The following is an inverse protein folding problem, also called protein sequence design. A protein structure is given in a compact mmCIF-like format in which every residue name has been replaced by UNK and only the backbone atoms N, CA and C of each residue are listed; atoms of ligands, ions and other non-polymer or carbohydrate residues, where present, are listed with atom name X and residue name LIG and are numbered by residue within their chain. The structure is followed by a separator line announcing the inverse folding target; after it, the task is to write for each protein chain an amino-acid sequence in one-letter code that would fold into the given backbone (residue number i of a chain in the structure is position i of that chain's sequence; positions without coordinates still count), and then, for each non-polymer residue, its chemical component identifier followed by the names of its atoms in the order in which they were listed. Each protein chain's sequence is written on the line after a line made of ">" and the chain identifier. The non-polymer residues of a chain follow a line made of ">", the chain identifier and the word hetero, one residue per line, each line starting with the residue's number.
data_IF_263156001057
#
_entry.id   IF_263156001057
#
_cell.length_a   1.000
_cell.length_b   1.000
_cell.length_c   1.000
_cell.angle_alpha   90.00
_cell.angle_beta   90.00
_cell.angle_gamma   90.00
#
_symmetry.space_group_name_H-M   'P 1'
#
loop_
_entity.id
_entity.type
_entity.pdbx_description
1 polymer ?
#
# COMPACT_ATOMS: atom_id res chain seq x y z
N UNK A 1 27.93 -36.04 16.66
CA UNK A 1 27.87 -34.77 15.24
C UNK A 1 26.61 -34.47 14.99
N UNK A 2 26.61 -33.50 15.92
CA UNK A 2 24.65 -32.89 15.62
C UNK A 2 24.80 -31.82 13.95
N UNK A 3 24.22 -32.43 13.56
CA UNK A 3 23.77 -31.76 11.92
C UNK A 3 22.99 -30.84 12.67
N UNK A 4 23.82 -29.59 12.44
CA UNK A 4 22.79 -27.81 12.87
C UNK A 4 22.94 -27.87 11.17
N UNK A 5 21.41 -28.09 10.51
CA UNK A 5 20.91 -27.65 9.92
C UNK A 5 21.21 -25.95 10.29
N UNK A 6 21.47 -25.09 10.17
CA UNK A 6 21.24 -23.91 9.67
C UNK A 6 20.43 -23.60 8.37
N UNK A 7 19.13 -24.06 8.11
CA UNK A 7 18.57 -23.91 7.52
C UNK A 7 19.02 -22.45 6.71
N UNK A 8 19.87 -22.58 5.61
CA UNK A 8 20.54 -21.07 5.00
C UNK A 8 19.20 -20.03 4.65
N UNK A 9 18.72 -19.34 5.74
CA UNK A 9 17.83 -18.86 5.11
C UNK A 9 18.03 -17.82 3.43
N UNK A 10 17.74 -18.25 2.57
CA UNK A 10 17.94 -17.52 1.25
C UNK A 10 17.34 -16.57 1.01
N UNK A 11 17.28 -15.72 1.83
CA UNK A 11 16.83 -14.46 1.41
C UNK A 11 17.56 -13.53 0.85
N UNK A 12 17.63 -13.55 -0.50
CA UNK A 12 18.36 -12.58 -1.64
C UNK A 12 17.17 -11.34 -1.19
N UNK A 13 17.47 -10.62 -0.58
CA UNK A 13 16.79 -9.25 -0.94
C UNK A 13 16.48 -8.59 -2.56
N UNK A 14 17.17 -9.30 -3.27
CA UNK A 14 17.37 -9.14 -4.69
C UNK A 14 15.51 -9.61 -5.19
N UNK A 15 15.36 -11.16 -4.95
CA UNK A 15 14.54 -11.44 -4.94
C UNK A 15 13.24 -11.81 -4.31
N UNK A 16 13.22 -10.60 -3.41
CA UNK A 16 11.38 -9.97 -2.79
C UNK A 16 11.91 -8.52 -3.08
N UNK A 17 12.34 -8.00 -3.52
CA UNK A 17 12.80 -6.35 -4.23
C UNK A 17 10.89 -6.14 -4.82
N UNK A 18 10.11 -5.42 -4.46
CA UNK A 18 8.86 -4.93 -4.86
C UNK A 18 9.20 -4.06 -5.94
N UNK A 19 10.48 -3.42 -6.63
CA UNK A 19 10.61 -2.62 -7.51
C UNK A 19 12.07 -3.20 -7.77
N UNK A 20 12.51 -3.11 -9.35
CA UNK A 20 13.61 -3.48 -9.76
C UNK A 20 14.34 -2.54 -10.50
N UNK A 21 13.82 -1.18 -11.27
CA UNK A 21 14.20 0.10 -11.80
C UNK A 21 13.10 1.23 -11.53
N UNK A 22 13.40 2.26 -11.90
CA UNK A 22 12.83 3.68 -11.44
C UNK A 22 11.48 3.46 -12.56
N UNK A 23 11.38 2.26 -13.74
CA UNK A 23 10.01 3.01 -14.27
C UNK A 23 8.84 1.92 -13.64
N UNK A 24 9.56 1.15 -12.91
CA UNK A 24 8.52 0.00 -11.86
C UNK A 24 8.11 0.66 -10.85
N UNK A 25 8.93 2.10 -9.91
CA UNK A 25 8.62 2.72 -9.06
C UNK A 25 7.16 3.72 -9.78
N UNK A 26 7.67 4.46 -11.53
CA UNK A 26 6.44 5.37 -11.94
C UNK A 26 5.18 4.73 -12.11
N UNK A 27 5.17 3.37 -12.31
CA UNK A 27 4.16 2.38 -12.32
C UNK A 27 3.76 2.34 -11.63
N UNK A 28 3.49 2.00 -10.34
CA UNK A 28 3.39 1.57 -9.11
C UNK A 28 3.12 3.28 -8.54
N UNK A 29 3.56 3.75 -8.17
CA UNK A 29 3.05 5.66 -8.57
C UNK A 29 1.78 5.93 -8.94
N UNK A 30 1.40 5.32 -10.03
CA UNK A 30 0.31 5.85 -10.59
C UNK A 30 -0.89 5.01 -10.68
N UNK A 31 -0.41 3.29 -10.39
CA UNK A 31 -1.35 2.68 -9.66
C UNK A 31 -1.76 2.98 -8.16
N UNK A 32 -0.68 3.62 -7.18
CA UNK A 32 -1.40 3.75 -6.08
C UNK A 32 -2.64 5.79 -6.02
N UNK A 33 -2.42 6.19 -7.11
CA UNK A 33 -2.72 7.64 -7.28
C UNK A 33 -4.34 7.21 -7.81
N UNK A 34 -4.71 5.95 -8.79
CA UNK A 34 -5.71 6.33 -9.00
C UNK A 34 -6.20 5.00 -8.04
N UNK A 35 -5.96 4.29 -7.51
CA UNK A 35 -6.52 3.64 -5.83
C UNK A 35 -7.11 4.60 -4.81
N UNK A 36 -6.27 5.22 -4.66
CA UNK A 36 -5.81 6.94 -3.51
C UNK A 36 -7.46 7.76 -3.90
N UNK A 37 -7.52 8.07 -5.14
CA UNK A 37 -8.75 8.77 -5.67
C UNK A 37 -9.65 7.95 -5.70
N UNK A 38 -10.01 6.44 -6.30
CA UNK A 38 -10.90 5.66 -5.78
C UNK A 38 -11.49 5.75 -4.63
N UNK A 39 -10.70 5.56 -3.72
CA UNK A 39 -10.65 5.20 -2.36
C UNK A 39 -11.18 6.21 -1.63
N UNK A 40 -10.81 7.48 -2.22
CA UNK A 40 -11.84 8.25 -1.46
C UNK A 40 -12.46 9.13 -2.08
N UNK A 41 -12.91 8.96 -3.35
CA UNK A 41 -14.52 8.91 -3.88
C UNK A 41 -15.43 8.16 -3.03
N UNK A 42 -15.04 6.65 -2.85
CA UNK A 42 -15.87 5.99 -2.41
C UNK A 42 -15.75 6.17 -0.94
N UNK A 43 -15.09 6.27 -0.21
CA UNK A 43 -15.60 6.81 1.11
C UNK A 43 -16.21 8.02 1.68
N UNK A 44 -16.03 9.05 0.37
CA UNK A 44 -17.07 10.36 1.05
C UNK A 44 -18.17 10.24 0.34
N UNK A 45 -18.69 9.35 -0.82
CA UNK A 45 -20.18 8.86 -0.96
C UNK A 45 -20.89 7.86 -0.28
N UNK A 46 -19.54 7.45 1.06
CA UNK A 46 -20.63 6.51 1.69
C UNK A 46 -20.91 7.15 2.93
N UNK A 47 -22.20 6.92 3.35
CA UNK A 47 -23.36 6.90 4.43
C UNK A 47 -22.42 7.15 6.08
N UNK A 48 -21.71 8.39 6.43
CA UNK A 48 -21.42 8.75 7.74
C UNK A 48 -22.03 9.14 8.63
N UNK A 49 -22.09 9.12 9.91
CA UNK A 49 -22.51 9.60 10.84
C UNK A 49 -22.23 11.42 10.77
N UNK A 50 -23.03 11.81 10.72
CA UNK A 50 -23.35 13.54 10.43
C UNK A 50 -22.19 14.72 11.86
N UNK A 51 -22.13 13.66 13.14
CA UNK A 51 -21.39 14.25 13.80
C UNK A 51 -20.14 14.05 13.75
N UNK A 52 -19.46 12.83 12.87
CA UNK A 52 -18.17 12.99 12.77
C UNK A 52 -17.61 13.42 11.53
N UNK A 53 -18.74 14.08 10.21
CA UNK A 53 -18.50 14.68 9.26
C UNK A 53 -17.85 15.97 9.10
N UNK A 54 -16.76 16.26 9.62
CA UNK A 54 -16.44 17.41 9.72
C UNK A 54 -16.30 18.64 8.55
N UNK A 55 -16.39 18.01 7.59
CA UNK A 55 -16.60 18.38 6.01
C UNK A 55 -17.78 19.54 5.64
N UNK A 56 -18.87 18.78 6.15
CA UNK A 56 -20.60 19.38 6.24
C UNK A 56 -20.52 20.47 7.50
N UNK A 57 -19.69 20.13 8.78
CA UNK A 57 -19.65 21.59 9.38
C UNK A 57 -19.15 22.39 8.90
N UNK A 58 -20.02 23.43 8.10
CA UNK A 58 -19.64 24.98 7.95
C UNK A 58 -20.49 25.52 8.77
N UNK A 59 -20.11 26.26 9.12
CA UNK A 59 -20.47 27.99 9.90
C UNK A 59 -20.36 28.78 9.31
#
# INVERSE_FOLDING_TARGET
>A
MTENKESKLYYSEEENAMVEDLDDLKELGKEMEQISEKNDEEKLNQSHDSEVRSDLNDN
#
